data_IF_597406346714
#
_entry.id   IF_597406346714
#
_cell.length_a   1.000
_cell.length_b   1.000
_cell.length_c   1.000
_cell.angle_alpha   90.00
_cell.angle_beta   90.00
_cell.angle_gamma   90.00
#
_symmetry.space_group_name_H-M   'P 1'
#
loop_
_entity.id
_entity.type
_entity.pdbx_description
1 polymer ?
#
# COMPACT_ATOMS: atom_id res chain seq x y z
N UNK A 1 17.75 11.75 -18.52
CA UNK A 1 17.78 10.63 -18.04
C UNK A 1 16.67 10.49 -16.64
N UNK A 2 15.63 9.22 -16.78
CA UNK A 2 14.36 9.07 -15.94
C UNK A 2 15.23 8.11 -14.57
N UNK A 3 14.61 8.67 -13.44
CA UNK A 3 15.10 7.87 -12.41
C UNK A 3 14.73 6.62 -12.28
N UNK A 4 16.03 6.21 -11.45
CA UNK A 4 16.26 4.88 -11.78
C UNK A 4 15.18 4.38 -9.96
N UNK A 5 14.14 3.82 -10.29
CA UNK A 5 13.42 3.45 -9.14
C UNK A 5 14.43 2.15 -8.99
N UNK A 6 14.69 2.39 -7.49
CA UNK A 6 15.07 1.30 -6.91
C UNK A 6 14.31 0.42 -5.91
N UNK A 7 14.06 -0.60 -6.24
CA UNK A 7 13.01 -1.68 -5.36
C UNK A 7 13.58 -1.59 -3.41
N UNK A 8 15.46 -1.34 -3.72
CA UNK A 8 15.59 -1.20 -2.49
C UNK A 8 15.00 -0.21 -1.72
N UNK A 9 14.42 0.78 -2.10
CA UNK A 9 13.44 1.51 -1.07
C UNK A 9 12.41 1.00 0.03
N UNK A 10 11.57 0.18 -1.27
CA UNK A 10 10.39 -0.53 -0.21
C UNK A 10 11.22 -1.72 0.15
N UNK A 11 11.85 -2.13 -0.19
CA UNK A 11 12.62 -3.35 0.53
C UNK A 11 13.08 -3.04 2.10
N UNK A 12 13.30 -1.43 2.15
CA UNK A 12 14.04 -1.13 4.04
C UNK A 12 13.21 -0.69 4.16
N UNK A 13 11.67 -0.47 3.79
CA UNK A 13 10.25 -0.30 4.56
C UNK A 13 9.55 -1.58 4.80
N UNK A 14 10.10 -3.02 4.42
CA UNK A 14 9.41 -4.46 4.64
C UNK A 14 9.61 -4.89 5.80
N UNK A 15 9.02 -5.82 6.45
CA UNK A 15 9.81 -6.46 7.85
C UNK A 15 8.70 -7.80 7.11
N UNK A 16 9.67 -9.35 7.47
CA UNK A 16 9.70 -10.58 7.41
C UNK A 16 10.43 -11.09 5.80
N UNK A 17 9.72 -11.74 5.38
CA UNK A 17 10.03 -12.59 3.61
C UNK A 17 8.76 -11.84 2.67
N UNK A 18 9.25 -10.91 2.84
CA UNK A 18 8.10 -10.22 1.03
C UNK A 18 8.95 -10.15 0.15
N UNK A 19 8.01 -10.64 -1.19
CA UNK A 19 9.04 -10.48 -2.24
C UNK A 19 7.81 -9.08 -3.04
N UNK A 20 9.22 -8.50 -3.43
CA UNK A 20 8.61 -7.46 -4.43
C UNK A 20 8.99 -7.05 -5.64
N UNK A 21 8.05 -7.09 -6.80
CA UNK A 21 8.06 -6.19 -7.96
C UNK A 21 8.20 -5.13 -8.62
N UNK A 22 8.68 -4.64 -9.07
CA UNK A 22 8.29 -3.43 -9.66
C UNK A 22 8.42 -3.40 -11.46
N UNK A 23 7.36 -3.06 -12.11
CA UNK A 23 7.57 -3.11 -13.64
C UNK A 23 6.99 -1.68 -13.88
N UNK A 24 7.72 -1.61 -15.01
CA UNK A 24 7.72 0.03 -15.76
C UNK A 24 6.73 0.12 -17.18
N UNK A 25 5.98 0.36 -17.45
CA UNK A 25 5.61 0.54 -19.45
C UNK A 25 4.93 1.78 -19.28
N UNK A 26 5.35 2.36 -20.46
CA UNK A 26 4.57 3.72 -20.76
C UNK A 26 3.68 3.57 -22.07
N UNK A 27 3.22 2.09 -22.52
CA UNK A 27 2.03 1.55 -23.08
C UNK A 27 1.14 0.35 -23.34
N UNK A 28 1.85 -0.51 -21.85
CA UNK A 28 0.80 -1.71 -21.84
C UNK A 28 -0.38 -1.45 -21.29
N UNK A 29 -0.87 -0.71 -20.51
CA UNK A 29 -1.91 -0.22 -19.58
C UNK A 29 -1.86 -0.61 -18.74
N UNK A 30 -2.14 -0.45 -17.21
CA UNK A 30 -2.17 -0.44 -15.92
C UNK A 30 -2.37 -1.55 -15.45
N UNK A 31 -2.99 -2.13 -15.71
CA UNK A 31 -3.69 -4.18 -15.43
C UNK A 31 -2.61 -4.73 -16.04
N UNK A 32 -1.62 -4.40 -17.26
CA UNK A 32 -0.96 -5.30 -17.33
C UNK A 32 0.51 -4.71 -16.47
N UNK A 33 0.93 -4.20 -16.77
CA UNK A 33 2.43 -3.25 -16.02
C UNK A 33 2.00 -3.76 -14.21
N UNK A 34 0.52 -3.86 -13.86
CA UNK A 34 0.58 -4.35 -12.61
C UNK A 34 0.29 -5.93 -12.30
N UNK A 35 0.06 -6.22 -13.36
CA UNK A 35 0.22 -8.10 -13.10
C UNK A 35 2.02 -8.39 -13.40
N UNK A 36 2.92 -7.66 -14.12
CA UNK A 36 3.86 -7.60 -14.25
C UNK A 36 4.78 -7.52 -12.98
N UNK A 37 4.43 -6.61 -12.66
CA UNK A 37 5.31 -6.50 -10.52
C UNK A 37 4.51 -7.44 -9.87
N UNK A 38 3.47 -8.03 -10.16
CA UNK A 38 2.89 -9.28 -9.41
C UNK A 38 3.72 -10.42 -9.87
N UNK A 39 4.12 -10.52 -10.71
CA UNK A 39 4.90 -11.93 -11.35
C UNK A 39 5.99 -11.68 -11.03
N UNK A 40 6.74 -10.86 -10.73
CA UNK A 40 8.07 -10.07 -10.38
C UNK A 40 8.11 -10.97 -8.81
N UNK A 41 7.50 -10.26 -7.91
CA UNK A 41 6.93 -9.78 -6.73
C UNK A 41 6.82 -12.03 -6.05
N UNK A 42 6.08 -12.37 -6.90
CA UNK A 42 6.26 -13.45 -6.75
C UNK A 42 7.58 -14.53 -7.14
N UNK A 43 8.30 -14.41 -8.45
CA UNK A 43 9.25 -14.89 -8.72
C UNK A 43 10.86 -14.14 -7.37
N UNK A 44 10.41 -12.97 -6.88
CA UNK A 44 11.41 -12.81 -6.04
C UNK A 44 10.99 -13.26 -4.15
N UNK A 45 9.83 -13.46 -3.93
CA UNK A 45 9.53 -14.29 -2.73
C UNK A 45 9.33 -15.74 -2.90
N UNK A 46 9.75 -16.60 -4.23
CA UNK A 46 10.48 -17.61 -4.31
C UNK A 46 9.24 -18.78 -4.77
N UNK A 47 7.73 -17.78 -4.76
CA UNK A 47 6.86 -19.12 -4.96
C UNK A 47 6.37 -19.45 -6.26
N UNK A 48 5.78 -20.08 -6.74
CA UNK A 48 5.41 -20.69 -8.44
C UNK A 48 5.01 -19.65 -8.75
N UNK A 49 5.16 -19.34 -10.08
CA UNK A 49 4.45 -18.45 -10.99
C UNK A 49 2.47 -18.96 -11.05
N UNK A 50 2.31 -18.03 -10.98
CA UNK A 50 0.20 -17.59 -11.19
C UNK A 50 -0.26 -16.51 -11.88
N UNK A 51 -1.12 -17.16 -12.49
CA UNK A 51 -1.74 -15.83 -13.00
C UNK A 51 -2.96 -15.11 -11.76
N UNK A 52 -2.53 -14.24 -11.73
CA UNK A 52 -3.49 -12.88 -10.81
C UNK A 52 -4.50 -12.46 -11.90
N UNK A 53 -6.01 -13.28 -11.12
CA UNK A 53 -7.24 -13.01 -12.13
C UNK A 53 -7.69 -11.21 -11.40
N UNK A 54 -8.61 -11.09 -11.78
CA UNK A 54 -9.27 -9.67 -11.47
C UNK A 54 -10.61 -10.25 -10.79
N UNK A 55 -11.21 -9.97 -9.61
CA UNK A 55 -11.78 -10.25 -8.87
C UNK A 55 -13.12 -9.01 -9.12
N UNK A 56 -14.59 -9.49 -8.44
CA UNK A 56 -15.32 -8.86 -9.09
C UNK A 56 -15.46 -7.42 -8.60
N UNK A 57 -14.97 -7.54 -7.31
CA UNK A 57 -14.15 -5.62 -6.77
C UNK A 57 -13.33 -5.40 -7.23
N UNK A 58 -12.92 -5.50 -8.38
CA UNK A 58 -11.01 -5.43 -8.77
C UNK A 58 -10.17 -5.59 -8.47
N UNK A 59 -10.14 -6.04 -7.07
CA UNK A 59 -8.73 -6.68 -6.29
C UNK A 59 -8.27 -7.59 -7.26
N UNK A 60 -6.67 -7.89 -7.10
CA UNK A 60 -6.47 -9.03 -7.08
C UNK A 60 -6.46 -10.22 -6.55
N UNK A 61 -6.80 -11.51 -7.28
CA UNK A 61 -7.45 -12.57 -7.00
C UNK A 61 -6.14 -13.29 -6.86
N UNK A 62 -5.05 -13.61 -5.47
CA UNK A 62 -3.80 -14.17 -5.17
C UNK A 62 -4.22 -15.83 -4.47
N UNK A 63 -3.23 -16.78 -5.36
CA UNK A 63 -3.35 -18.09 -4.73
C UNK A 63 -3.42 -18.24 -3.59
N UNK A 64 -4.26 -19.27 -2.78
CA UNK A 64 -4.35 -19.25 -1.23
C UNK A 64 -3.05 -19.52 -0.76
N UNK A 65 -2.13 -20.05 -1.11
CA UNK A 65 -1.00 -19.57 -0.22
C UNK A 65 -0.30 -18.56 0.09
N UNK A 66 -0.71 -17.66 -0.57
CA UNK A 66 -0.43 -15.80 -1.38
C UNK A 66 -1.23 -14.42 -0.46
N UNK A 67 -1.08 -14.42 0.16
CA UNK A 67 -1.31 -12.32 0.23
C UNK A 67 -0.37 -11.86 -0.75
N UNK A 68 -1.07 -10.40 -1.04
CA UNK A 68 -0.54 -9.43 -1.91
C UNK A 68 -1.64 -8.31 -1.94
N UNK A 69 -0.82 -7.55 -2.65
CA UNK A 69 -1.25 -6.22 -2.88
C UNK A 69 -0.39 -5.14 -4.13
N UNK A 70 -1.23 -4.45 -4.91
CA UNK A 70 -0.90 -3.94 -6.52
C UNK A 70 -0.62 -2.57 -6.75
N UNK A 71 0.09 -2.01 -7.03
CA UNK A 71 -0.37 -0.30 -6.86
C UNK A 71 0.07 -0.05 -7.84
N UNK A 72 -0.14 1.07 -8.61
CA UNK A 72 0.10 1.49 -10.09
C UNK A 72 0.23 3.56 -10.23
N UNK A 73 0.95 4.21 -10.57
CA UNK A 73 1.15 5.32 -11.09
C UNK A 73 0.67 4.74 -12.56
N UNK A 74 0.91 6.27 -13.12
CA UNK A 74 1.21 6.25 -15.01
C UNK A 74 1.86 5.32 -15.18
N UNK A 75 3.25 5.76 -15.01
CA UNK A 75 5.18 5.06 -15.52
C UNK A 75 4.95 4.41 -14.93
N UNK A 76 4.82 3.89 -13.53
CA UNK A 76 5.52 2.40 -12.84
C UNK A 76 4.23 1.46 -12.05
N UNK A 77 4.25 0.14 -11.81
CA UNK A 77 3.50 -0.47 -10.94
C UNK A 77 4.40 -1.33 -9.92
N UNK A 78 4.25 -1.45 -8.45
CA UNK A 78 4.42 -1.95 -7.53
C UNK A 78 3.64 -3.13 -6.81
N UNK A 79 4.20 -4.04 -7.12
CA UNK A 79 3.49 -5.24 -6.00
C UNK A 79 4.26 -5.80 -4.95
N UNK A 80 3.85 -6.30 -4.04
CA UNK A 80 4.03 -7.20 -2.50
C UNK A 80 3.66 -7.72 -2.50
N UNK A 81 4.16 -9.26 -2.14
CA UNK A 81 3.59 -10.56 -2.00
C UNK A 81 4.43 -11.15 -0.91
N UNK A 82 3.47 -12.17 0.14
CA UNK A 82 3.15 -12.50 1.23
C UNK A 82 3.56 -13.89 0.90
N UNK A 83 3.25 -15.13 2.00
CA UNK A 83 3.06 -16.63 2.78
C UNK A 83 1.80 -15.87 3.91
N UNK A 84 0.69 -16.43 3.11
CA UNK A 84 -0.99 -16.21 3.58
C UNK A 84 -0.24 -17.42 5.35
N UNK A 85 0.14 -17.74 5.26
CA UNK A 85 0.84 -18.24 7.06
C UNK A 85 2.03 -17.08 7.80
N UNK A 86 1.78 -16.20 7.08
CA UNK A 86 2.94 -15.22 7.74
C UNK A 86 2.64 -13.68 7.57
N UNK A 87 1.16 -13.74 7.17
CA UNK A 87 0.37 -12.87 6.86
C UNK A 87 -0.96 -12.56 6.63
N UNK A 88 -1.85 -12.03 7.36
CA UNK A 88 -2.93 -12.03 7.14
C UNK A 88 -3.62 -10.88 5.61
N UNK A 89 -2.74 -9.71 5.62
CA UNK A 89 -2.64 -9.24 4.44
C UNK A 89 -2.00 -8.31 4.43
N UNK A 90 -1.73 -7.55 3.02
CA UNK A 90 -0.70 -6.48 2.44
C UNK A 90 -1.30 -5.49 2.04
N UNK A 91 -0.74 -4.69 1.93
CA UNK A 91 -1.75 -2.89 1.41
C UNK A 91 -0.14 -2.32 0.80
N UNK A 92 0.07 -1.92 -0.74
CA UNK A 92 0.84 -1.08 -0.90
C UNK A 92 -0.03 0.02 -2.29
N UNK A 93 0.55 1.04 -1.82
CA UNK A 93 0.66 2.18 -2.40
C UNK A 93 1.58 2.53 -2.87
N UNK A 94 1.75 3.34 -4.27
CA UNK A 94 2.71 4.61 -4.91
C UNK A 94 2.20 5.71 -5.72
N UNK A 95 2.44 6.63 -5.13
CA UNK A 95 2.35 8.10 -5.75
C UNK A 95 3.28 8.74 -6.42
N UNK A 96 3.17 9.79 -7.14
CA UNK A 96 4.30 10.73 -7.95
C UNK A 96 4.62 11.42 -6.66
N UNK A 97 5.94 12.13 -6.53
CA UNK A 97 6.06 13.37 -5.80
C UNK A 97 5.58 14.48 -5.88
N UNK A 98 5.36 14.75 -7.63
CA UNK A 98 4.95 15.95 -8.04
C UNK A 98 3.28 16.01 -7.81
N UNK A 99 2.84 15.11 -7.55
CA UNK A 99 1.04 15.15 -7.28
C UNK A 99 0.79 15.63 -5.76
N UNK A 100 0.05 17.11 -6.04
CA UNK A 100 -0.27 17.70 -5.36
C UNK A 100 -1.78 17.39 -4.04
N UNK A 101 -1.53 17.45 -3.51
CA UNK A 101 -2.93 17.44 -2.14
C UNK A 101 -3.73 18.67 -2.28
N UNK A 102 -4.68 18.96 -2.95
CA UNK A 102 -5.77 20.21 -2.90
C UNK A 102 -6.12 19.99 -1.34
N UNK A 103 -6.41 21.01 -1.07
CA UNK A 103 -7.20 21.71 0.06
C UNK A 103 -8.51 20.81 0.18
N UNK A 104 -9.44 20.29 -0.27
CA UNK A 104 -10.34 20.00 -0.56
C UNK A 104 -10.13 18.41 -0.48
N UNK A 105 -9.11 17.66 -1.24
CA UNK A 105 -8.56 16.59 -1.32
C UNK A 105 -8.28 15.83 0.62
N UNK A 106 -7.42 17.23 0.92
CA UNK A 106 -7.15 16.86 2.08
C UNK A 106 -7.80 16.97 3.73
N UNK A 107 -9.21 18.02 3.19
CA UNK A 107 -10.47 17.82 4.26
C UNK A 107 -10.89 16.46 4.10
N UNK A 108 -11.04 15.61 2.84
CA UNK A 108 -11.26 14.66 2.81
C UNK A 108 -10.92 13.57 3.26
N UNK A 109 -9.53 13.41 3.62
CA UNK A 109 -8.48 12.04 3.75
C UNK A 109 -8.37 12.48 5.30
N UNK A 110 -8.12 13.68 5.50
CA UNK A 110 -7.58 13.83 7.12
C UNK A 110 -8.54 13.80 7.97
N UNK A 111 -8.24 13.31 9.66
CA UNK A 111 -9.17 14.02 10.47
C UNK A 111 -9.03 15.13 11.07
N UNK A 112 -9.49 15.91 12.00
CA UNK A 112 -9.07 16.89 12.35
C UNK A 112 -7.54 17.00 13.09
N UNK A 113 -7.23 16.06 13.59
CA UNK A 113 -6.15 15.87 14.52
C UNK A 113 -4.68 15.59 13.49
N UNK A 114 -5.05 15.05 11.96
CA UNK A 114 -3.82 14.95 11.44
C UNK A 114 -3.78 16.34 10.21
N UNK A 115 -5.05 16.93 9.80
CA UNK A 115 -5.04 18.51 9.49
C UNK A 115 -3.77 19.18 10.73
N UNK A 116 -3.56 18.97 11.39
CA UNK A 116 -2.48 19.68 12.60
C UNK A 116 -1.38 19.05 12.52
N UNK A 117 -1.15 17.63 12.01
CA UNK A 117 0.02 16.80 12.43
C UNK A 117 0.72 16.91 10.95
N UNK A 118 -0.14 16.54 9.82
CA UNK A 118 0.52 16.47 8.28
C UNK A 118 0.52 17.43 8.01
N UNK A 119 1.40 18.45 7.99
CA UNK A 119 1.32 19.94 7.89
C UNK A 119 2.28 19.75 6.38
N UNK A 120 2.01 20.29 4.91
CA UNK A 120 2.68 20.84 3.88
C UNK A 120 2.99 19.19 2.77
N UNK A 121 2.74 19.69 1.73
CA UNK A 121 2.80 18.75 0.63
C UNK A 121 3.41 17.42 1.09
N UNK A 122 4.56 17.58 0.79
CA UNK A 122 5.19 16.13 1.15
C UNK A 122 4.25 15.32 2.31
N UNK A 123 4.40 15.86 3.39
CA UNK A 123 3.38 15.07 4.27
C UNK A 123 2.01 14.72 4.36
N UNK A 124 1.56 15.65 3.59
CA UNK A 124 -0.13 15.06 2.96
C UNK A 124 -0.08 13.95 1.99
N UNK A 125 0.92 14.30 0.92
CA UNK A 125 1.18 12.98 -0.06
C UNK A 125 1.26 11.83 0.93
N UNK A 126 2.35 11.21 1.69
CA UNK A 126 2.75 10.59 2.33
C UNK A 126 1.34 9.87 3.57
N UNK A 127 0.66 10.63 3.86
CA UNK A 127 -0.58 10.22 4.54
C UNK A 127 -1.63 9.64 3.71
N UNK A 128 -1.44 10.47 2.69
CA UNK A 128 -2.67 9.64 1.41
C UNK A 128 -2.47 8.19 0.94
N UNK A 129 -0.55 8.51 0.35
CA UNK A 129 -0.11 7.49 -0.28
C UNK A 129 -0.23 5.65 1.10
N UNK A 130 0.10 6.11 2.08
CA UNK A 130 -0.67 5.59 3.51
C UNK A 130 -1.85 5.07 3.95
N UNK A 131 -3.02 5.81 3.80
CA UNK A 131 -4.46 5.27 3.57
C UNK A 131 -4.70 4.78 2.62
N UNK A 132 -4.30 4.85 1.25
CA UNK A 132 -4.63 3.94 0.26
C UNK A 132 -4.21 2.60 0.91
N UNK A 133 -3.10 2.91 1.17
CA UNK A 133 -2.21 1.12 1.07
C UNK A 133 -3.00 0.62 2.54
N UNK A 134 -3.39 1.44 2.98
CA UNK A 134 -4.15 0.93 4.47
C UNK A 134 -5.88 -0.07 3.96
N UNK A 135 -6.53 0.83 2.96
CA UNK A 135 -7.55 0.40 2.62
C UNK A 135 -7.45 -0.76 2.06
N UNK A 136 -6.44 -1.51 1.16
CA UNK A 136 -6.08 -2.17 0.55
C UNK A 136 -5.59 -3.51 1.35
N UNK A 137 -5.08 -3.38 2.20
CA UNK A 137 -4.49 -4.16 3.51
C UNK A 137 -5.87 -4.66 4.28
N UNK A 138 -6.77 -3.74 4.50
CA UNK A 138 -8.06 -3.67 5.55
C UNK A 138 -9.52 -4.61 4.93
N UNK A 139 -9.33 -3.89 3.52
CA UNK A 139 -10.65 -4.37 2.45
C UNK A 139 -10.63 -6.25 2.37
N UNK A 140 -9.50 -7.00 2.27
CA UNK A 140 -9.75 -8.43 2.14
C UNK A 140 -9.88 -8.88 3.29
N UNK A 141 -9.68 -8.18 4.79
CA UNK A 141 -10.22 -8.78 6.03
C UNK A 141 -11.71 -8.02 6.12
N UNK A 142 -12.48 -8.00 5.52
CA UNK A 142 -13.87 -7.38 5.56
C UNK A 142 -14.10 -6.54 6.10
N UNK A 143 -13.41 -5.45 5.67
CA UNK A 143 -13.04 -3.81 6.22
C UNK A 143 -13.72 -2.68 5.22
N UNK A 144 -14.48 -3.22 4.14
CA UNK A 144 -15.01 -2.75 2.77
C UNK A 144 -15.26 -1.27 3.03
N UNK A 145 -16.40 -0.78 4.24
CA UNK A 145 -17.50 0.42 4.43
C UNK A 145 -15.88 1.38 4.83
N UNK A 146 -14.51 0.75 5.10
CA UNK A 146 -14.20 2.14 6.27
C UNK A 146 -13.52 3.15 5.36
N UNK A 147 -14.43 4.69 5.48
CA UNK A 147 -14.11 5.36 5.00
C UNK A 147 -12.43 5.99 5.41
N UNK A 148 -11.50 7.10 4.52
CA UNK A 148 -10.36 7.86 5.06
C UNK A 148 -9.96 8.52 6.37
N UNK A 149 -11.00 8.60 6.75
CA UNK A 149 -11.57 9.40 7.81
C UNK A 149 -11.76 8.49 9.19
N UNK A 150 -11.76 6.98 8.97
CA UNK A 150 -11.92 5.88 10.21
C UNK A 150 -11.13 5.45 10.32
N UNK A 151 -9.81 5.60 9.64
CA UNK A 151 -8.49 5.60 10.50
C UNK A 151 -7.32 6.76 10.56
N UNK A 152 -6.94 7.09 12.03
CA UNK A 152 -6.56 7.70 11.92
C UNK A 152 -5.02 7.99 12.25
N UNK A 153 -4.09 8.35 12.05
CA UNK A 153 -2.88 8.23 11.91
C UNK A 153 -1.59 9.42 13.08
N UNK A 154 -0.75 8.88 13.80
CA UNK A 154 0.10 9.43 14.23
C UNK A 154 1.43 9.58 14.06
N UNK A 155 2.44 10.06 14.11
CA UNK A 155 3.96 9.62 13.92
C UNK A 155 4.53 8.86 14.86
N UNK A 156 4.97 7.38 14.51
CA UNK A 156 5.60 6.61 15.55
C UNK A 156 7.46 6.67 15.28
N UNK A 157 7.71 7.21 14.09
CA UNK A 157 9.31 7.23 13.83
C UNK A 157 9.64 7.66 12.00
N UNK A 158 10.49 8.30 12.04
CA UNK A 158 10.77 8.01 10.55
C UNK A 158 10.56 7.25 9.80
N UNK A 159 9.69 7.39 8.31
CA UNK A 159 8.94 6.71 7.80
C UNK A 159 8.04 6.12 8.11
N UNK A 160 7.49 6.12 10.20
CA UNK A 160 6.74 5.09 9.98
C UNK A 160 5.58 5.51 10.77
N UNK A 161 4.32 5.39 10.67
CA UNK A 161 3.00 5.89 11.51
C UNK A 161 2.37 4.56 12.07
N UNK A 162 1.46 5.28 12.95
CA UNK A 162 0.67 3.80 13.81
C UNK A 162 -0.57 4.33 13.77
N UNK A 163 -1.19 3.73 12.70
CA UNK A 163 -2.28 3.36 12.22
C UNK A 163 -3.75 3.22 13.31
N UNK A 164 -4.83 3.59 13.68
CA UNK A 164 -5.89 2.80 14.63
C UNK A 164 -7.65 3.33 13.87
N UNK A 165 -7.98 2.29 13.65
CA UNK A 165 -9.36 2.46 13.33
C UNK A 165 -10.68 3.25 14.48
N UNK A 166 -10.82 4.26 14.07
CA UNK A 166 -11.70 5.47 14.50
C UNK A 166 -13.03 5.43 14.30
N UNK A 167 -13.87 5.15 15.21
CA UNK A 167 -15.33 5.42 15.05
C UNK A 167 -16.30 3.77 14.99
N UNK A 168 -16.20 3.28 13.60
CA UNK A 168 -17.17 1.99 13.54
C UNK A 168 -16.46 0.53 14.04
N UNK A 169 -17.29 -0.57 14.69
CA UNK A 169 -16.92 -1.69 14.94
C UNK A 169 -16.51 -2.01 13.76
N UNK A 170 -15.59 -2.65 13.67
CA UNK A 170 -15.18 -4.02 12.38
C UNK A 170 -15.21 -4.86 12.93
N UNK A 171 -15.39 -6.18 11.99
CA UNK A 171 -15.00 -7.19 12.33
C UNK A 171 -13.81 -7.92 13.36
N UNK A 172 -14.00 -9.15 13.94
CA UNK A 172 -12.98 -9.62 14.93
C UNK A 172 -11.68 -10.03 14.48
N UNK A 173 -12.22 -9.92 12.94
CA UNK A 173 -11.04 -10.13 12.00
C UNK A 173 -9.94 -9.39 11.67
N UNK A 174 -10.42 -8.31 12.15
CA UNK A 174 -9.49 -6.65 11.48
C UNK A 174 -9.10 -6.23 12.73
N UNK A 175 -7.59 -6.04 12.50
CA UNK A 175 -6.27 -5.34 14.08
C UNK A 175 -7.46 -3.93 14.01
N UNK A 176 -7.27 -3.30 15.40
CA UNK A 176 -8.27 -1.94 15.69
C UNK A 176 -6.48 -0.99 15.52
N UNK A 177 -5.34 -1.46 15.53
CA UNK A 177 -4.16 -1.22 15.55
C UNK A 177 -3.06 -1.45 14.78
N UNK A 178 -2.54 -1.02 13.57
CA UNK A 178 -1.18 -1.32 13.21
C UNK A 178 -0.38 -0.69 12.63
N UNK A 179 0.75 -0.77 12.05
CA UNK A 179 1.68 0.22 11.73
C UNK A 179 2.21 0.03 10.19
N UNK A 180 2.23 1.50 9.01
CA UNK A 180 2.41 1.63 8.04
C UNK A 180 3.85 2.33 8.04
N UNK A 181 4.61 1.75 6.61
CA UNK A 181 5.77 2.71 6.68
C UNK A 181 5.45 3.08 5.29
N UNK A 182 6.38 4.56 5.05
CA UNK A 182 6.24 5.26 3.79
C UNK A 182 7.84 5.36 4.01
N UNK A 183 8.44 5.31 2.44
CA UNK A 183 9.49 6.14 2.02
C UNK A 183 9.58 6.72 0.70
N UNK A 184 10.14 7.93 0.55
CA UNK A 184 10.87 8.58 -1.10
C UNK A 184 11.65 8.03 -1.33
N UNK A 185 11.14 7.84 -2.71
CA UNK A 185 12.26 7.59 -3.73
C UNK A 185 12.38 7.60 -5.16
N UNK A 186 13.22 8.14 -5.81
CA UNK A 186 13.13 8.23 -7.15
C UNK A 186 11.84 8.83 -8.24
N UNK A 187 11.62 10.15 -7.28
CA UNK A 187 10.36 11.08 -7.25
C UNK A 187 9.18 9.80 -6.79
N UNK A 188 8.79 9.17 -6.40
CA UNK A 188 7.83 8.13 -5.61
C UNK A 188 8.01 8.36 -4.25
N UNK A 189 6.59 8.56 -3.84
CA UNK A 189 6.02 7.87 -2.34
C UNK A 189 5.15 6.35 -2.31
N UNK A 190 6.35 5.56 -1.78
CA UNK A 190 5.84 4.47 -1.45
C UNK A 190 5.19 3.97 0.01
N UNK A 191 3.80 3.57 0.10
CA UNK A 191 3.97 3.07 1.41
C UNK A 191 3.40 1.65 1.58
N UNK A 192 3.64 1.23 2.60
CA UNK A 192 3.42 -0.41 2.53
C UNK A 192 2.63 -0.54 4.07
N UNK A 193 0.93 -1.23 4.16
CA UNK A 193 1.11 -1.57 5.57
C UNK A 193 0.74 -3.43 5.95
N UNK A 194 1.36 -3.85 6.49
CA UNK A 194 1.62 -5.12 6.74
C UNK A 194 0.57 -5.83 7.84
N UNK A 195 -0.24 -6.62 7.63
CA UNK A 195 -1.17 -7.61 9.07
C UNK A 195 -0.66 -8.92 9.22
N UNK A 196 0.38 -8.92 10.00
CA UNK A 196 0.90 -10.14 10.27
C UNK A 196 -0.31 -10.95 10.79
N UNK A 197 0.05 -12.41 10.73
CA UNK A 197 -0.52 -13.56 11.33
C UNK A 197 -0.21 -13.44 12.64
N UNK A 198 -1.11 -13.56 13.85
CA UNK A 198 -0.50 -13.31 14.94
C UNK A 198 0.00 -15.31 15.85
#
# INVERSE_FOLDING_TARGET
>A
MKPVYSDAAVRAILRGRIGVGVARGDDAGHFVMGRSAAALAMADLGSEPAEILRGPDRAPVWPPALVGSIAHTRDVAIAVVGWSKEFLSLGVDVESEGRRIDPRTARRICTPEERTRFTGQDALLALFCVKEATYKALAPLGATDLGFKDVAYSHAGPGLLEGRIVGEEVDAGVPKTFSARYASTAGFVVAVVQIDRS
#
